data_IF_563978561362
#
_entry.id   IF_563978561362
#
_cell.length_a   1.000
_cell.length_b   1.000
_cell.length_c   1.000
_cell.angle_alpha   90.00
_cell.angle_beta   90.00
_cell.angle_gamma   90.00
#
_symmetry.space_group_name_H-M   'P 1'
#
loop_
_entity.id
_entity.type
_entity.pdbx_description
1 polymer ?
#
# COMPACT_ATOMS: atom_id res chain seq x y z
N UNK A 1 -25.83 47.79 1.13
CA UNK A 1 -25.31 47.77 2.20
C UNK A 1 -24.35 46.97 1.92
N UNK A 2 -22.87 47.19 1.81
CA UNK A 2 -21.67 46.19 1.25
C UNK A 2 -20.86 46.36 2.36
N UNK A 3 -21.33 45.13 2.71
CA UNK A 3 -19.79 44.71 3.89
C UNK A 3 -18.53 45.04 3.00
N UNK A 4 -17.59 45.54 4.24
CA UNK A 4 -16.28 45.41 3.94
C UNK A 4 -15.27 44.71 3.36
N UNK A 5 -14.67 45.14 2.23
CA UNK A 5 -13.51 43.72 1.65
C UNK A 5 -12.66 42.98 2.29
N UNK A 6 -12.48 44.10 3.77
CA UNK A 6 -11.38 43.53 4.99
C UNK A 6 -12.13 42.75 5.95
N UNK A 7 -13.67 42.40 5.76
CA UNK A 7 -14.21 41.00 6.75
C UNK A 7 -14.12 39.78 5.94
N UNK A 8 -14.59 39.98 4.68
CA UNK A 8 -14.40 38.84 3.24
C UNK A 8 -13.36 38.50 3.11
N UNK A 9 -12.22 39.06 3.10
CA UNK A 9 -10.85 38.66 3.11
C UNK A 9 -10.65 37.88 4.60
N UNK A 10 -10.77 38.41 5.71
CA UNK A 10 -10.36 37.66 7.21
C UNK A 10 -11.16 36.80 7.18
N UNK A 11 -12.58 35.97 6.65
CA UNK A 11 -13.32 35.47 7.02
C UNK A 11 -13.00 34.20 6.18
N UNK A 12 -12.57 34.72 4.71
CA UNK A 12 -12.26 33.65 3.87
C UNK A 12 -10.73 32.81 4.07
N UNK A 13 -9.86 33.89 5.01
CA UNK A 13 -8.77 33.20 5.53
C UNK A 13 -8.93 32.31 6.76
N UNK A 14 -9.92 32.66 7.54
CA UNK A 14 -10.17 31.98 8.71
C UNK A 14 -10.87 30.68 8.30
N UNK A 15 -11.60 30.60 7.14
CA UNK A 15 -12.11 29.37 6.71
C UNK A 15 -11.11 28.86 5.72
N UNK A 16 -10.59 29.41 5.31
CA UNK A 16 -9.31 28.08 4.66
C UNK A 16 -8.38 27.97 5.71
N UNK A 17 -7.77 28.55 7.30
CA UNK A 17 -7.18 27.83 8.27
C UNK A 17 -8.02 26.91 8.56
N UNK A 18 -9.14 26.53 9.06
CA UNK A 18 -9.94 25.69 9.74
C UNK A 18 -10.10 24.80 8.81
N UNK A 19 -10.40 25.06 7.16
CA UNK A 19 -10.40 23.59 5.85
C UNK A 19 -9.11 23.43 6.26
N UNK A 20 -7.79 23.89 6.27
CA UNK A 20 -6.86 23.54 6.48
C UNK A 20 -6.42 22.85 7.75
N UNK A 21 -6.59 22.69 8.54
CA UNK A 21 -6.81 22.42 10.05
C UNK A 21 -7.82 20.86 10.21
N UNK A 22 -8.86 20.73 9.58
CA UNK A 22 -9.41 20.09 9.72
C UNK A 22 -9.78 18.86 8.53
N UNK A 23 -8.57 19.28 7.56
CA UNK A 23 -8.42 18.35 5.90
C UNK A 23 -7.15 17.87 6.62
N UNK A 24 -6.27 17.96 7.40
CA UNK A 24 -5.35 17.35 8.12
C UNK A 24 -5.13 17.01 9.43
N UNK A 25 -5.34 16.15 9.96
CA UNK A 25 -4.84 15.51 11.41
C UNK A 25 -4.01 14.56 9.82
N UNK A 26 -3.03 15.10 9.58
CA UNK A 26 -1.66 14.07 9.08
C UNK A 26 -1.48 13.19 9.78
N UNK A 27 -2.42 11.89 9.67
CA UNK A 27 -2.12 10.54 10.45
C UNK A 27 -0.18 10.50 10.17
N UNK A 28 0.32 10.17 11.69
CA UNK A 28 1.64 9.86 11.33
C UNK A 28 2.00 9.25 10.40
N UNK A 29 1.22 7.74 9.87
CA UNK A 29 1.32 7.07 8.92
C UNK A 29 1.44 7.69 7.28
N UNK A 30 0.99 8.84 7.24
CA UNK A 30 1.33 9.59 5.95
C UNK A 30 2.57 10.45 5.68
N UNK A 31 3.19 10.77 6.87
CA UNK A 31 4.33 11.36 7.09
C UNK A 31 5.19 10.34 6.56
N UNK A 32 5.07 8.92 6.89
CA UNK A 32 6.09 7.62 6.48
C UNK A 32 5.92 7.64 5.68
N UNK A 33 4.87 7.74 4.50
CA UNK A 33 4.93 7.07 3.18
C UNK A 33 5.66 7.94 2.00
N UNK A 34 4.93 9.32 2.53
CA UNK A 34 5.96 10.56 2.06
C UNK A 34 7.45 10.28 2.34
N UNK A 35 7.87 9.68 3.43
CA UNK A 35 9.58 9.77 3.87
C UNK A 35 9.91 8.49 2.81
N UNK A 36 8.86 7.53 2.94
CA UNK A 36 9.03 6.42 2.22
C UNK A 36 9.57 6.67 0.63
N UNK A 37 8.64 7.45 -0.15
CA UNK A 37 8.18 7.80 -1.47
C UNK A 37 9.88 8.92 -1.84
N UNK A 38 9.81 9.60 -0.74
CA UNK A 38 11.51 10.51 -0.88
C UNK A 38 12.60 9.86 -0.62
N UNK A 39 12.75 9.08 0.15
CA UNK A 39 14.03 8.05 0.34
C UNK A 39 14.30 6.79 -0.96
N UNK A 40 13.12 6.52 -1.68
CA UNK A 40 13.07 5.32 -2.63
C UNK A 40 13.25 6.30 -3.67
N UNK A 41 12.99 7.49 -4.19
CA UNK A 41 13.65 8.24 -5.15
C UNK A 41 15.04 8.39 -5.42
N UNK A 42 15.43 8.91 -3.88
CA UNK A 42 16.92 9.20 -3.96
C UNK A 42 17.81 7.76 -3.85
N UNK A 43 17.57 6.57 -3.26
CA UNK A 43 17.60 5.68 -3.10
C UNK A 43 17.95 4.49 -4.69
N UNK A 44 16.64 4.24 -4.39
CA UNK A 44 16.62 3.94 -6.16
C UNK A 44 17.08 4.04 -7.06
N UNK A 45 17.12 5.36 -7.75
CA UNK A 45 17.72 6.06 -8.89
C UNK A 45 18.84 5.57 -8.47
N UNK A 46 19.85 5.17 -7.53
CA UNK A 46 21.61 4.82 -7.47
C UNK A 46 21.45 3.15 -7.68
N UNK A 47 20.48 2.34 -7.38
CA UNK A 47 20.56 0.43 -7.46
C UNK A 47 19.94 -0.08 -8.66
N UNK A 48 20.82 -0.36 -9.31
CA UNK A 48 20.73 -0.86 -10.76
C UNK A 48 19.73 -2.04 -10.91
N UNK A 49 19.02 -2.38 -10.00
CA UNK A 49 18.29 -4.08 -9.61
C UNK A 49 16.57 -3.05 -10.03
N UNK A 50 16.27 -3.87 -11.39
CA UNK A 50 15.32 -3.64 -12.00
C UNK A 50 13.60 -3.79 -11.58
N UNK A 51 13.99 -4.67 -10.63
CA UNK A 51 12.33 -4.93 -10.11
C UNK A 51 12.19 -3.77 -9.16
N UNK A 52 13.51 -3.25 -8.49
CA UNK A 52 13.12 -2.44 -7.27
C UNK A 52 13.06 -0.89 -7.79
N UNK A 53 13.09 -0.41 -9.12
CA UNK A 53 12.35 0.65 -9.63
C UNK A 53 11.12 0.94 -9.77
N UNK A 54 10.22 -0.27 -9.36
CA UNK A 54 9.20 -0.48 -9.66
C UNK A 54 7.83 0.02 -7.98
N UNK A 55 9.20 0.30 -7.08
CA UNK A 55 8.48 0.94 -6.06
C UNK A 55 8.26 2.33 -5.83
N UNK A 56 8.80 3.32 -6.79
CA UNK A 56 8.37 4.34 -7.18
C UNK A 56 6.91 5.02 -7.47
N UNK A 57 6.82 4.37 -8.70
CA UNK A 57 5.43 4.81 -9.14
C UNK A 57 4.18 4.10 -8.25
N UNK A 58 4.55 2.72 -7.94
CA UNK A 58 3.72 2.44 -6.59
C UNK A 58 3.59 2.94 -4.78
N UNK A 59 4.47 3.47 -4.89
CA UNK A 59 4.52 4.83 -3.88
C UNK A 59 4.12 5.98 -4.14
N UNK A 60 3.95 6.25 -5.13
CA UNK A 60 3.49 7.52 -5.89
C UNK A 60 1.71 7.84 -5.68
N UNK A 61 1.61 6.15 -6.39
CA UNK A 61 0.35 5.60 -6.67
C UNK A 61 -0.51 5.92 -5.04
N UNK A 62 -0.07 4.79 -3.97
CA UNK A 62 -0.20 5.12 -2.40
C UNK A 62 -0.40 6.00 -2.29
N UNK A 63 0.43 6.76 -2.34
CA UNK A 63 0.50 8.49 -1.62
C UNK A 63 -0.97 9.21 -2.52
N UNK A 64 -0.67 9.41 -3.91
CA UNK A 64 -2.23 9.78 -4.43
C UNK A 64 -3.38 8.99 -4.20
N UNK A 65 -3.61 8.12 -3.65
CA UNK A 65 -4.82 7.09 -3.21
C UNK A 65 -4.94 7.60 -2.22
N UNK A 66 -4.07 7.66 -1.15
CA UNK A 66 -4.58 8.24 0.41
C UNK A 66 -5.01 9.83 -0.29
N UNK A 67 -3.94 10.88 -0.54
CA UNK A 67 -4.49 11.89 -0.81
C UNK A 67 -6.04 12.34 -1.37
N UNK A 68 -6.54 11.31 -2.40
CA UNK A 68 -7.64 11.10 -2.83
C UNK A 68 -8.66 10.76 -2.23
N UNK A 69 -8.42 9.96 -1.60
CA UNK A 69 -9.39 9.48 -0.59
C UNK A 69 -9.82 10.17 0.82
N UNK A 70 -8.67 11.14 1.18
CA UNK A 70 -9.22 12.19 1.97
C UNK A 70 -9.86 13.59 1.19
N UNK A 71 -9.24 13.63 0.05
CA UNK A 71 -10.56 14.62 -0.40
C UNK A 71 -11.67 14.36 -0.62
N UNK A 72 -11.89 12.78 -1.25
CA UNK A 72 -13.12 12.54 -0.86
C UNK A 72 -14.44 12.49 0.34
N UNK A 73 -13.49 12.37 1.91
CA UNK A 73 -14.05 12.02 2.32
C UNK A 73 -14.05 14.05 3.49
N UNK A 74 -13.23 14.28 3.89
CA UNK A 74 -13.20 15.59 4.18
C UNK A 74 -14.07 16.57 2.98
N UNK A 75 -13.40 16.95 1.72
CA UNK A 75 -13.95 17.80 1.02
C UNK A 75 -15.39 17.44 0.78
N UNK A 76 -15.64 16.22 -0.04
CA UNK A 76 -16.80 16.07 -0.29
C UNK A 76 -18.12 15.28 0.29
N UNK A 77 -17.40 14.61 1.68
CA UNK A 77 -18.23 14.07 2.61
C UNK A 77 -18.87 13.20 2.45
N UNK A 78 -18.52 12.46 1.09
CA UNK A 78 -18.55 11.22 0.60
C UNK A 78 -17.58 9.55 1.55
N UNK A 79 -18.74 8.75 0.98
CA UNK A 79 -17.66 7.38 1.88
C UNK A 79 -16.45 7.07 0.56
N UNK A 80 -15.48 6.97 1.31
CA UNK A 80 -13.72 6.56 0.09
C UNK A 80 -13.49 5.30 0.26
N UNK A 81 -14.81 4.13 0.33
CA UNK A 81 -14.44 2.89 0.89
C UNK A 81 -14.38 2.15 -0.38
N UNK A 82 -15.19 2.59 -1.69
CA UNK A 82 -14.81 1.81 -2.72
C UNK A 82 -13.07 1.83 -3.72
N UNK A 83 -12.40 3.23 -3.21
CA UNK A 83 -11.31 3.66 -3.11
C UNK A 83 -10.45 2.57 -2.99
N UNK A 84 -10.55 2.62 -1.50
CA UNK A 84 -9.53 1.31 -1.22
C UNK A 84 -9.91 -0.41 -1.30
N UNK A 85 -11.47 -0.34 -1.78
CA UNK A 85 -11.50 -1.63 -2.31
C UNK A 85 -10.53 -2.09 -3.83
N UNK A 86 -9.94 -0.83 -4.70
CA UNK A 86 -9.27 -1.43 -6.00
C UNK A 86 -7.47 -0.97 -5.54
N UNK A 87 -7.14 -0.25 -4.68
CA UNK A 87 -6.31 0.06 -3.97
C UNK A 87 -5.72 -1.16 -3.58
N UNK A 88 -6.19 -1.78 -2.34
CA UNK A 88 -5.81 -3.35 -1.42
C UNK A 88 -5.19 -4.06 -2.57
N UNK A 89 -5.95 -4.62 -3.45
CA UNK A 89 -5.77 -5.62 -4.22
C UNK A 89 -4.26 -5.52 -4.94
N UNK A 90 -4.42 -4.03 -5.43
CA UNK A 90 -3.86 -3.54 -6.64
C UNK A 90 -2.18 -4.11 -5.60
N UNK A 91 -2.20 -3.41 -4.32
CA UNK A 91 -0.88 -3.33 -3.40
C UNK A 91 -0.76 -4.93 -2.99
N UNK A 92 -1.47 -6.16 -2.92
CA UNK A 92 -0.64 -7.18 -2.98
C UNK A 92 -0.73 -8.15 -4.23
N UNK A 93 -1.04 -7.07 -5.15
CA UNK A 93 -0.44 -7.55 -6.60
C UNK A 93 0.99 -7.32 -6.68
N UNK A 94 0.96 -6.19 -6.36
CA UNK A 94 2.52 -5.61 -6.31
C UNK A 94 3.83 -6.17 -5.22
N UNK A 95 2.85 -6.64 -3.83
CA UNK A 95 4.14 -7.38 -3.36
C UNK A 95 4.52 -8.42 -3.66
N UNK A 96 3.21 -9.52 -4.35
CA UNK A 96 3.28 -10.50 -5.11
C UNK A 96 4.50 -10.69 -5.69
N UNK A 97 4.00 -9.48 -6.90
CA UNK A 97 5.26 -9.39 -8.39
C UNK A 97 6.47 -9.28 -7.64
N UNK A 98 6.79 -8.40 -6.88
CA UNK A 98 8.25 -7.90 -6.55
C UNK A 98 8.93 -9.38 -5.68
N UNK A 99 7.76 -10.40 -4.43
CA UNK A 99 8.38 -11.51 -4.04
C UNK A 99 8.83 -12.44 -5.21
N UNK A 100 8.32 -12.50 -5.82
CA UNK A 100 7.88 -13.55 -6.73
C UNK A 100 9.26 -13.23 -8.23
N UNK A 101 9.42 -12.03 -8.53
CA UNK A 101 10.11 -11.71 -9.23
C UNK A 101 11.58 -11.57 -8.80
N UNK A 102 12.00 -10.92 -6.99
CA UNK A 102 13.15 -11.37 -6.35
C UNK A 102 13.66 -12.94 -6.25
N UNK A 103 12.68 -14.00 -6.04
CA UNK A 103 13.05 -15.19 -5.84
C UNK A 103 13.97 -15.63 -6.96
N UNK A 104 14.79 -16.83 -6.44
CA UNK A 104 15.88 -17.04 -7.23
C UNK A 104 15.01 -18.44 -7.67
N UNK A 105 14.32 -19.47 -6.61
CA UNK A 105 14.38 -20.74 -7.62
C UNK A 105 12.89 -20.36 -8.11
N UNK A 106 13.04 -21.19 -9.21
CA UNK A 106 12.00 -21.04 -9.90
C UNK A 106 10.50 -21.99 -9.55
N UNK A 107 10.47 -22.61 -9.09
CA UNK A 107 9.47 -23.56 -8.36
C UNK A 107 8.49 -22.52 -7.34
N UNK A 108 9.18 -21.73 -6.20
CA UNK A 108 8.76 -21.11 -5.54
C UNK A 108 8.50 -19.67 -6.31
N UNK A 109 9.23 -19.17 -7.21
CA UNK A 109 8.75 -17.98 -7.74
C UNK A 109 7.17 -18.42 -8.41
N UNK A 110 7.03 -19.64 -9.22
CA UNK A 110 5.69 -20.46 -9.85
C UNK A 110 4.80 -20.29 -8.74
N UNK A 111 5.09 -20.92 -7.69
CA UNK A 111 4.01 -20.28 -6.62
C UNK A 111 3.33 -19.02 -6.10
N UNK A 112 4.62 -18.24 -6.39
CA UNK A 112 3.96 -16.88 -5.71
C UNK A 112 3.13 -16.55 -7.05
N UNK A 113 3.26 -16.63 -8.26
CA UNK A 113 2.64 -16.25 -9.47
C UNK A 113 1.49 -16.75 -9.63
N UNK A 114 1.24 -17.84 -9.38
CA UNK A 114 -0.06 -18.88 -9.49
C UNK A 114 -0.87 -18.06 -8.48
N UNK A 115 -0.28 -17.73 -6.59
CA UNK A 115 -1.20 -17.94 -5.79
C UNK A 115 -1.82 -16.08 -6.03
N UNK A 116 -0.91 -15.37 -6.54
CA UNK A 116 -1.05 -14.25 -6.63
C UNK A 116 -2.64 -13.71 -8.24
N UNK A 117 -2.53 -14.76 -8.86
CA UNK A 117 -3.75 -15.12 -9.93
C UNK A 117 -4.67 -15.27 -9.44
N UNK A 118 -4.48 -16.36 -8.67
CA UNK A 118 -5.66 -17.17 -7.81
C UNK A 118 -6.23 -15.81 -7.02
N UNK A 119 -5.90 -15.33 -6.30
CA UNK A 119 -6.37 -14.15 -4.98
C UNK A 119 -6.92 -12.88 -6.29
N UNK A 120 -6.06 -12.73 -7.28
CA UNK A 120 -6.73 -11.90 -8.21
C UNK A 120 -8.40 -12.29 -8.54
N UNK A 121 -8.73 -13.34 -9.08
CA UNK A 121 -9.80 -14.19 -9.26
C UNK A 121 -10.87 -14.17 -7.77
N UNK A 122 -10.71 -14.31 -6.78
CA UNK A 122 -10.94 -14.03 -5.94
C UNK A 122 -11.53 -12.60 -5.03
N UNK A 123 -10.81 -11.93 -5.17
CA UNK A 123 -10.89 -10.39 -5.50
C UNK A 123 -11.89 -9.88 -6.65
N UNK A 124 -11.85 -10.32 -7.36
CA UNK A 124 -12.81 -9.92 -8.63
C UNK A 124 -14.50 -10.69 -8.44
N UNK A 125 -14.55 -12.13 -7.56
CA UNK A 125 -15.21 -12.63 -7.17
C UNK A 125 -15.81 -11.81 -5.80
N UNK A 126 -15.65 -11.57 -5.16
CA UNK A 126 -15.54 -10.81 -4.19
C UNK A 126 -16.33 -9.88 -3.70
N UNK A 127 -15.59 -9.11 -4.97
CA UNK A 127 -15.81 -7.38 -5.35
C UNK A 127 -17.33 -7.42 -6.10
N UNK A 128 -17.36 -7.91 -6.62
CA UNK A 128 -18.50 -8.44 -7.80
C UNK A 128 -19.90 -8.85 -7.58
N UNK A 129 -19.44 -9.98 -6.69
CA UNK A 129 -20.61 -10.89 -5.91
C UNK A 129 -20.92 -11.09 -4.29
N UNK A 130 -20.34 -10.98 -3.83
CA UNK A 130 -20.22 -10.88 -2.56
C UNK A 130 -20.09 -10.22 -1.34
N UNK A 131 -19.35 -9.13 -1.36
CA UNK A 131 -19.14 -7.38 -0.29
C UNK A 131 -19.75 -6.43 -1.28
N UNK A 132 -19.55 -6.09 -2.99
CA UNK A 132 -19.69 -5.15 -3.57
C UNK A 132 -18.56 -4.10 -2.98
N UNK A 133 -18.99 -2.81 -3.94
CA UNK A 133 -18.17 -1.29 -3.61
C UNK A 133 -18.75 -0.83 -2.78
N UNK A 134 -19.16 -0.77 -2.06
CA UNK A 134 -20.18 0.28 -1.10
C UNK A 134 -19.21 0.24 0.33
N UNK A 135 -19.33 -1.48 0.66
CA UNK A 135 -18.71 -1.99 2.31
C UNK A 135 -17.17 -2.12 1.85
N UNK A 136 -16.54 -2.07 3.22
CA UNK A 136 -14.75 -2.46 3.02
C UNK A 136 -14.61 -3.72 2.78
N UNK A 137 -14.08 -4.20 1.89
CA UNK A 137 -13.75 -5.86 1.07
C UNK A 137 -12.87 -6.36 2.47
N UNK A 138 -13.82 -6.49 3.90
CA UNK A 138 -12.58 -7.13 4.84
C UNK A 138 -12.16 -8.45 4.40
N UNK A 139 -13.26 -9.39 3.73
CA UNK A 139 -12.68 -10.79 3.05
C UNK A 139 -11.37 -10.55 2.47
N UNK A 140 -11.47 -10.04 1.73
CA UNK A 140 -10.35 -9.74 0.45
C UNK A 140 -9.17 -9.39 1.52
N UNK A 141 -9.18 -8.23 2.23
CA UNK A 141 -8.27 -8.05 3.62
C UNK A 141 -7.62 -9.64 4.31
N UNK A 142 -8.94 -10.35 4.85
CA UNK A 142 -8.05 -11.67 5.51
C UNK A 142 -7.78 -12.25 4.87
N UNK A 143 -7.74 -12.31 3.57
CA UNK A 143 -7.47 -13.52 2.42
C UNK A 143 -6.12 -12.99 1.89
N UNK A 144 -6.02 -11.52 1.91
CA UNK A 144 -4.85 -11.13 1.54
C UNK A 144 -3.89 -10.90 2.29
N UNK A 145 -4.47 -10.69 3.69
CA UNK A 145 -2.85 -10.23 4.56
C UNK A 145 -2.29 -12.10 4.90
N UNK A 146 -2.92 -13.22 4.76
CA UNK A 146 -3.01 -14.51 4.82
C UNK A 146 -1.95 -15.01 3.75
N UNK A 147 -2.39 -14.77 2.22
CA UNK A 147 -1.26 -14.75 1.77
C UNK A 147 -0.12 -14.27 1.31
N UNK A 148 0.07 -12.70 1.82
CA UNK A 148 1.30 -11.73 2.38
C UNK A 148 1.95 -12.75 3.23
N UNK A 149 1.54 -12.89 4.12
CA UNK A 149 2.43 -13.94 5.08
C UNK A 149 2.79 -14.79 4.66
N UNK A 150 1.87 -15.51 3.72
CA UNK A 150 2.57 -16.75 3.68
C UNK A 150 3.28 -16.65 2.25
N UNK A 151 3.33 -15.78 1.38
CA UNK A 151 4.61 -14.59 0.11
C UNK A 151 5.86 -14.87 1.19
N UNK A 152 5.80 -13.93 1.96
CA UNK A 152 6.83 -13.77 2.60
C UNK A 152 7.95 -14.98 3.53
N UNK A 153 6.96 -15.58 3.86
CA UNK A 153 7.37 -16.96 4.29
C UNK A 153 8.60 -17.79 3.16
N UNK A 154 7.69 -18.05 2.00
CA UNK A 154 8.42 -18.20 0.88
C UNK A 154 9.59 -17.67 0.24
N UNK A 155 9.61 -16.73 0.26
CA UNK A 155 10.79 -15.39 0.57
C UNK A 155 11.83 -15.45 0.93
N UNK A 156 11.56 -15.58 2.20
CA UNK A 156 12.78 -16.44 3.35
C UNK A 156 13.46 -17.85 3.03
N UNK A 157 12.49 -19.10 3.07
CA UNK A 157 12.63 -20.20 2.30
C UNK A 157 13.37 -19.85 0.79
N UNK A 158 13.41 -19.45 -0.01
CA UNK A 158 14.15 -18.68 -0.71
C UNK A 158 15.18 -17.90 -0.62
N UNK A 159 15.84 -17.42 0.25
CA UNK A 159 16.84 -16.78 0.52
C UNK A 159 17.87 -17.83 1.23
N UNK A 160 17.92 -18.84 2.37
CA UNK A 160 18.23 -19.58 3.21
C UNK A 160 18.20 -20.74 2.27
N UNK A 161 18.16 -21.12 1.14
CA UNK A 161 18.18 -21.72 0.27
C UNK A 161 19.17 -21.62 -0.84
N UNK A 162 19.38 -20.55 -1.16
CA UNK A 162 20.15 -19.84 -1.95
C UNK A 162 21.36 -18.53 -1.41
N UNK A 163 21.27 -18.25 -0.29
CA UNK A 163 22.11 -16.84 -0.19
C UNK A 163 23.25 -17.45 1.17
N UNK A 164 24.32 -17.28 0.56
CA UNK A 164 25.03 -17.66 2.39
C UNK A 164 24.85 -15.97 3.47
N UNK A 165 24.94 -16.84 4.36
CA UNK A 165 24.63 -16.28 5.44
C UNK A 165 25.06 -14.78 5.76
N UNK A 166 26.12 -14.47 5.20
CA UNK A 166 26.89 -12.68 5.55
C UNK A 166 26.11 -11.98 4.25
N UNK A 167 25.43 -12.28 3.54
CA UNK A 167 25.18 -11.64 2.54
C UNK A 167 23.63 -11.50 2.81
N UNK A 168 22.57 -12.01 3.18
CA UNK A 168 21.37 -11.86 3.92
C UNK A 168 20.87 -10.65 4.03
N UNK A 169 21.90 -9.69 4.65
CA UNK A 169 21.45 -8.23 5.52
C UNK A 169 21.55 -6.61 4.44
N UNK A 170 22.11 -7.32 3.32
CA UNK A 170 22.31 -6.75 1.73
C UNK A 170 21.05 -7.01 0.58
N UNK A 171 20.19 -8.02 1.09
CA UNK A 171 19.73 -8.77 0.41
C UNK A 171 18.25 -8.04 -0.26
N UNK A 172 17.90 -7.17 -0.83
CA UNK A 172 16.99 -6.41 -0.41
C UNK A 172 15.33 -7.05 -0.55
N UNK A 173 15.53 -8.21 -0.58
CA UNK A 173 14.12 -9.70 -0.99
C UNK A 173 13.99 -9.76 1.11
N UNK A 174 14.64 -9.98 1.71
CA UNK A 174 15.07 -9.79 3.09
C UNK A 174 14.54 -8.38 3.84
N UNK A 175 14.22 -7.56 3.43
CA UNK A 175 13.81 -6.56 4.20
C UNK A 175 12.58 -6.65 3.45
N UNK A 176 12.13 -6.83 2.07
CA UNK A 176 10.79 -6.83 1.87
C UNK A 176 9.72 -7.60 2.37
N UNK A 177 10.28 -8.65 2.49
CA UNK A 177 9.83 -9.96 3.49
C UNK A 177 9.35 -10.13 4.76
N UNK A 178 10.37 -8.95 5.63
CA UNK A 178 10.17 -8.66 6.55
C UNK A 178 9.49 -7.69 6.88
N UNK A 179 9.14 -6.80 6.60
CA UNK A 179 8.48 -5.65 6.80
C UNK A 179 6.75 -5.99 6.24
N UNK A 180 6.49 -6.98 5.24
CA UNK A 180 5.44 -7.36 4.58
C UNK A 180 4.50 -8.33 5.64
N UNK A 181 5.76 -9.55 6.24
CA UNK A 181 4.95 -10.14 7.47
C UNK A 181 4.72 -9.52 8.49
N UNK A 182 5.31 -7.60 9.50
CA UNK A 182 5.13 -7.72 10.02
C UNK A 182 3.78 -7.09 10.05
N UNK A 183 3.92 -6.45 8.88
CA UNK A 183 2.73 -5.31 8.56
C UNK A 183 1.22 -6.35 8.21
N UNK A 184 1.33 -7.66 7.58
CA UNK A 184 0.10 -8.56 7.55
C UNK A 184 0.11 -8.95 8.77
N UNK A 185 1.05 -9.81 9.72
CA UNK A 185 0.91 -10.43 10.66
C UNK A 185 -0.38 -9.11 11.35
N UNK A 186 0.16 -7.80 11.77
CA UNK A 186 -0.95 -6.90 12.72
C UNK A 186 -1.89 -6.89 12.10
N UNK A 187 -2.00 -6.33 11.21
CA UNK A 187 -3.72 -6.15 9.80
C UNK A 187 -4.25 -7.70 10.20
N UNK A 188 -4.14 -8.95 9.91
CA UNK A 188 -4.49 -10.00 10.12
C UNK A 188 -4.88 -10.26 12.26
N UNK A 189 -4.12 -9.41 12.77
CA UNK A 189 -4.12 -9.84 14.10
C UNK A 189 -5.34 -8.62 14.76
N UNK A 190 -5.39 -7.88 13.86
CA UNK A 190 -6.38 -6.81 13.99
C UNK A 190 -7.67 -7.02 13.36
N UNK A 191 -8.50 -7.71 12.37
CA UNK A 191 -8.98 -8.39 11.76
C UNK A 191 -10.08 -9.68 11.98
N UNK A 192 -9.00 -10.08 13.15
CA UNK A 192 -9.66 -11.34 13.78
C UNK A 192 -10.20 -10.57 15.11
#
# INVERSE_FOLDING_TARGET
MELPLQEVSTTASYALKIAIKTMFPLSLFYYFEIGALLISVLVLYKFNHEPMHWFIPFLLLMVCTELTARYIRYVQHEPNTWLFNISIPVEYFFYGFIIGSLCLTASLKKIIFYSTFLFGIWTLINLFFVQGFIQLNTETLKIGSSVMIFFSCIGFVDLFKNDNHQTLLKNPLFWICTGVLFFNTGEFLYLF
#
